data_IF_918533879964
#
_entry.id   IF_918533879964
#
_cell.length_a   1.000
_cell.length_b   1.000
_cell.length_c   1.000
_cell.angle_alpha   90.00
_cell.angle_beta   90.00
_cell.angle_gamma   90.00
#
_symmetry.space_group_name_H-M   'P 1'
#
loop_
_entity.id
_entity.type
_entity.pdbx_description
1 polymer ?
#
# COMPACT_ATOMS: atom_id res chain seq x y z
N UNK A 1 34.90 -20.66 -19.52
CA UNK A 1 35.39 -18.94 -19.44
C UNK A 1 35.21 -18.01 -18.46
N UNK A 2 35.68 -17.58 -17.36
CA UNK A 2 35.21 -16.49 -16.66
C UNK A 2 34.65 -15.12 -17.22
N UNK A 3 33.73 -14.59 -17.47
CA UNK A 3 33.61 -13.36 -17.37
C UNK A 3 34.37 -12.51 -16.78
N UNK A 4 35.63 -11.94 -16.87
CA UNK A 4 36.34 -11.02 -16.43
C UNK A 4 35.64 -9.59 -16.63
N UNK A 5 34.58 -9.18 -15.90
CA UNK A 5 34.34 -7.70 -15.70
C UNK A 5 35.45 -6.51 -15.57
N UNK A 6 35.54 -6.41 -17.13
CA UNK A 6 36.34 -5.16 -17.64
C UNK A 6 36.01 -3.87 -16.61
N UNK A 7 37.65 -3.62 -16.44
CA UNK A 7 37.00 -2.60 -15.00
C UNK A 7 36.72 -1.35 -15.75
N UNK A 8 36.64 -1.22 -16.87
CA UNK A 8 35.38 0.16 -17.57
C UNK A 8 34.18 0.25 -17.02
N UNK A 9 33.44 -0.90 -15.86
CA UNK A 9 32.56 -1.01 -15.67
C UNK A 9 32.31 -0.29 -14.37
N UNK A 10 33.74 0.07 -13.55
CA UNK A 10 33.40 1.20 -12.63
C UNK A 10 34.02 2.48 -13.27
N UNK A 11 34.04 2.76 -14.34
CA UNK A 11 34.12 3.88 -14.83
C UNK A 11 32.84 5.05 -15.10
N UNK A 12 31.97 3.84 -15.69
CA UNK A 12 30.89 4.15 -16.44
C UNK A 12 29.29 4.03 -15.25
N UNK A 13 29.02 5.04 -14.59
CA UNK A 13 28.19 4.87 -14.15
C UNK A 13 26.78 4.16 -14.63
N UNK A 14 25.69 3.35 -14.20
CA UNK A 14 24.89 2.76 -15.11
C UNK A 14 23.49 4.08 -15.16
N UNK A 15 22.98 4.12 -16.18
CA UNK A 15 22.12 5.50 -16.13
C UNK A 15 21.30 4.75 -15.17
N UNK A 16 20.64 6.15 -14.21
CA UNK A 16 19.98 6.22 -13.12
C UNK A 16 18.56 5.19 -13.12
N UNK A 17 18.16 4.78 -12.37
CA UNK A 17 16.32 4.27 -12.64
C UNK A 17 15.70 5.16 -13.57
N UNK A 18 14.64 4.36 -14.76
CA UNK A 18 13.71 5.00 -15.21
C UNK A 18 13.05 5.94 -14.56
N UNK A 19 12.10 6.85 -15.27
CA UNK A 19 10.92 7.45 -14.32
C UNK A 19 9.89 6.38 -14.12
N UNK A 20 9.58 5.38 -15.02
CA UNK A 20 8.71 5.12 -14.35
C UNK A 20 8.70 3.75 -13.21
N UNK A 21 10.36 3.43 -13.23
CA UNK A 21 10.63 2.52 -11.77
C UNK A 21 10.90 3.51 -10.85
N UNK A 22 10.66 4.97 -10.62
CA UNK A 22 11.09 5.94 -9.92
C UNK A 22 9.50 6.31 -9.20
N UNK A 23 8.69 5.96 -9.83
CA UNK A 23 7.53 6.46 -9.67
C UNK A 23 6.59 4.73 -8.98
N UNK A 24 7.13 3.86 -9.16
CA UNK A 24 6.86 2.25 -8.53
C UNK A 24 7.23 2.16 -7.46
N UNK A 25 8.69 2.72 -7.18
CA UNK A 25 9.11 2.47 -5.65
C UNK A 25 8.61 3.55 -4.83
N UNK A 26 8.68 4.85 -5.15
CA UNK A 26 8.34 6.15 -4.43
C UNK A 26 6.84 6.23 -4.53
N UNK A 27 5.76 5.77 -4.49
CA UNK A 27 4.41 6.19 -4.78
C UNK A 27 3.60 4.68 -4.83
N UNK A 28 3.49 3.81 -5.74
CA UNK A 28 2.71 2.90 -5.88
C UNK A 28 3.09 1.58 -4.65
N UNK A 29 4.64 1.39 -4.47
CA UNK A 29 4.62 0.53 -3.53
C UNK A 29 4.60 1.10 -2.22
N UNK A 30 4.85 2.02 -1.46
CA UNK A 30 4.34 2.83 -0.33
C UNK A 30 3.25 2.74 -0.23
N UNK A 31 2.38 3.15 -1.25
CA UNK A 31 0.57 3.40 -1.32
C UNK A 31 0.14 1.69 -1.06
N UNK A 32 0.37 0.79 -1.59
CA UNK A 32 -0.45 -0.58 -1.41
C UNK A 32 -0.03 -0.89 -0.39
N UNK A 33 1.54 -0.89 0.30
CA UNK A 33 2.00 -1.27 1.57
C UNK A 33 0.87 -0.77 2.56
N UNK A 34 0.88 0.70 2.73
CA UNK A 34 -0.13 1.14 3.80
C UNK A 34 -1.22 0.84 3.96
N UNK A 35 -1.65 0.67 2.71
CA UNK A 35 -3.08 -0.08 2.38
C UNK A 35 -3.58 -1.50 2.59
N UNK A 36 -2.07 -2.29 2.46
CA UNK A 36 -2.47 -3.76 3.31
C UNK A 36 -2.23 -3.63 4.69
N UNK A 37 -1.54 -2.75 5.25
CA UNK A 37 -1.19 -2.94 6.78
C UNK A 37 -2.58 -2.43 7.26
N UNK A 38 -3.24 -1.44 6.58
CA UNK A 38 -4.30 -0.76 7.23
C UNK A 38 -5.67 -1.72 6.98
N UNK A 39 -5.81 -2.55 6.13
CA UNK A 39 -6.65 -3.82 6.33
C UNK A 39 -6.44 -4.73 7.35
N UNK A 40 -5.19 -5.13 7.45
CA UNK A 40 -4.73 -5.93 8.35
C UNK A 40 -4.95 -5.59 10.13
N UNK A 41 -4.95 -3.87 10.40
CA UNK A 41 -4.87 -3.55 11.31
C UNK A 41 -6.59 -3.60 11.74
N UNK A 42 -7.40 -2.49 10.65
CA UNK A 42 -8.60 -2.76 10.84
C UNK A 42 -8.94 -4.70 11.16
N UNK A 43 -8.80 -5.46 10.72
CA UNK A 43 -9.20 -7.03 10.61
C UNK A 43 -8.94 -7.05 11.93
N UNK A 44 -7.97 -7.12 12.54
CA UNK A 44 -7.63 -7.45 14.57
C UNK A 44 -8.53 -6.51 15.22
N UNK A 45 -8.48 -5.03 15.05
CA UNK A 45 -9.52 -4.20 15.78
C UNK A 45 -11.03 -4.85 15.39
N UNK A 46 -11.76 -5.82 14.87
CA UNK A 46 -12.69 -6.26 14.42
C UNK A 46 -12.98 -7.26 15.58
N UNK A 47 -11.51 -8.13 15.19
CA UNK A 47 -11.57 -9.27 15.87
C UNK A 47 -11.80 -9.33 18.02
N UNK A 48 -11.04 -8.31 17.54
CA UNK A 48 -10.57 -7.60 19.15
C UNK A 48 -11.78 -7.67 19.75
N UNK A 49 -12.18 -6.39 19.18
CA UNK A 49 -13.99 -6.10 19.22
C UNK A 49 -15.11 -7.32 19.17
N UNK A 50 -15.06 -7.84 18.66
CA UNK A 50 -16.04 -9.53 18.40
C UNK A 50 -16.09 -10.27 19.94
N UNK A 51 -14.36 -10.25 20.60
CA UNK A 51 -14.44 -11.07 21.38
C UNK A 51 -14.67 -10.35 22.94
N UNK A 52 -14.71 -8.92 22.85
CA UNK A 52 -15.49 -8.13 23.75
C UNK A 52 -16.94 -7.63 24.37
N UNK A 53 -17.42 -7.69 22.89
CA UNK A 53 -19.11 -7.85 22.66
C UNK A 53 -19.10 -7.62 20.95
N UNK A 54 -20.03 -8.75 20.72
CA UNK A 54 -20.05 -8.98 19.04
C UNK A 54 -20.93 -7.83 18.39
N UNK A 55 -22.11 -6.70 19.42
CA UNK A 55 -22.40 -5.36 18.37
C UNK A 55 -21.42 -4.79 18.41
N UNK A 56 -20.30 -4.46 19.02
CA UNK A 56 -19.17 -3.51 18.37
C UNK A 56 -18.55 -3.93 16.92
N UNK A 57 -18.53 -4.91 16.98
CA UNK A 57 -17.94 -5.59 15.33
C UNK A 57 -18.92 -5.61 14.85
N UNK A 58 -20.09 -5.91 15.17
CA UNK A 58 -21.23 -5.14 13.45
C UNK A 58 -20.84 -4.01 13.62
N UNK A 59 -21.21 -3.06 14.67
CA UNK A 59 -20.70 -1.44 14.64
C UNK A 59 -19.42 -0.84 13.36
N UNK A 60 -18.73 -1.94 13.81
CA UNK A 60 -17.00 -1.67 13.25
C UNK A 60 -17.19 -1.81 11.75
N UNK A 61 -17.94 -3.09 11.23
CA UNK A 61 -17.88 -3.71 10.00
C UNK A 61 -18.91 -2.69 9.41
N UNK A 62 -20.04 -2.16 9.64
CA UNK A 62 -20.99 -1.61 8.99
C UNK A 62 -20.44 0.28 8.88
N UNK A 63 -19.49 0.63 9.45
CA UNK A 63 -19.21 1.90 9.24
C UNK A 63 -18.01 2.01 8.40
N UNK A 64 -17.16 0.47 8.77
CA UNK A 64 -16.14 0.57 7.58
C UNK A 64 -16.75 0.34 6.01
N UNK A 65 -17.69 -0.52 6.01
CA UNK A 65 -18.30 -0.83 4.72
C UNK A 65 -19.10 0.31 4.47
N UNK A 66 -20.06 1.30 5.48
CA UNK A 66 -20.01 2.45 4.92
C UNK A 66 -19.41 3.58 4.25
N UNK A 67 -18.18 3.85 4.96
CA UNK A 67 -17.12 4.76 4.36
C UNK A 67 -16.54 3.62 3.51
N UNK A 68 -16.49 2.92 3.12
CA UNK A 68 -15.92 2.19 1.81
C UNK A 68 -16.91 2.72 0.82
N UNK A 69 -17.86 2.97 1.11
CA UNK A 69 -19.15 3.04 -0.02
C UNK A 69 -19.28 4.41 -0.38
N UNK A 70 -19.01 5.31 0.69
CA UNK A 70 -18.58 6.79 0.79
C UNK A 70 -17.46 7.64 -0.58
N UNK A 71 -16.42 6.68 -0.01
CA UNK A 71 -15.26 6.93 -0.55
C UNK A 71 -15.18 6.57 -2.06
N UNK A 72 -15.65 4.62 -2.07
CA UNK A 72 -16.11 4.96 -3.57
C UNK A 72 -17.27 5.23 -4.26
N UNK A 73 -18.16 6.35 -3.75
CA UNK A 73 -19.40 7.06 -4.79
C UNK A 73 -18.77 8.85 -4.37
N UNK A 74 -18.12 9.16 -3.61
CA UNK A 74 -16.89 10.27 -3.38
C UNK A 74 -16.73 10.64 -4.69
N UNK A 75 -17.59 11.94 -5.98
CA UNK A 75 -16.62 11.94 -7.37
C UNK A 75 -15.30 12.48 -6.59
N UNK A 76 -14.35 12.30 -7.24
CA UNK A 76 -13.01 13.48 -6.77
C UNK A 76 -13.40 14.90 -7.58
N UNK A 77 -13.84 15.24 -6.17
CA UNK A 77 -13.85 17.09 -6.22
C UNK A 77 -12.53 17.43 -6.37
N UNK A 78 -11.81 17.22 -8.00
CA UNK A 78 -10.54 17.95 -8.06
C UNK A 78 -10.36 19.59 -7.36
N UNK A 79 -9.74 20.11 -6.99
CA UNK A 79 -9.59 21.53 -6.91
C UNK A 79 -9.04 22.03 -8.35
#
# INVERSE_FOLDING_TARGET
>A
MPMLVERDYMLKKPPGPSRPKLVLDQVVVPWLANAAGTVEAGIEQVVIASRRNPLLAIGLAAAGIGLALTMARSPRRTP
#
